data_IF_776083659285
#
_entry.id   IF_776083659285
#
_cell.length_a   1.000
_cell.length_b   1.000
_cell.length_c   1.000
_cell.angle_alpha   90.00
_cell.angle_beta   90.00
_cell.angle_gamma   90.00
#
_symmetry.space_group_name_H-M   'P 1'
#
loop_
_entity.id
_entity.type
_entity.pdbx_description
1 polymer ?
#
# COMPACT_ATOMS: atom_id res chain seq x y z
N UNK A 1 -62.98 -14.20 28.59
CA UNK A 1 -62.74 -13.88 29.94
C UNK A 1 -61.17 -15.03 30.01
N UNK A 2 -60.67 -13.95 30.49
CA UNK A 2 -59.17 -14.20 31.39
C UNK A 2 -57.64 -14.10 31.30
N UNK A 3 -57.48 -12.58 31.32
CA UNK A 3 -56.55 -11.98 31.18
C UNK A 3 -55.12 -12.67 32.19
N UNK A 4 -53.49 -13.33 31.58
CA UNK A 4 -52.48 -12.79 32.48
C UNK A 4 -51.49 -12.47 31.44
N UNK A 5 -51.20 -10.84 31.62
CA UNK A 5 -49.93 -10.63 32.30
C UNK A 5 -48.27 -10.87 31.50
N UNK A 6 -47.93 -9.52 30.86
CA UNK A 6 -46.74 -9.54 30.54
C UNK A 6 -45.79 -9.78 31.66
N UNK A 7 -44.66 -10.39 31.51
CA UNK A 7 -43.49 -10.43 32.25
C UNK A 7 -42.42 -9.69 31.52
N UNK A 8 -41.82 -8.86 32.12
CA UNK A 8 -40.36 -8.12 31.68
C UNK A 8 -39.19 -9.00 32.11
N UNK A 9 -38.28 -9.21 31.48
CA UNK A 9 -36.85 -10.28 31.91
C UNK A 9 -35.66 -9.16 31.37
N UNK A 10 -35.21 -8.07 31.85
CA UNK A 10 -33.98 -7.86 31.65
C UNK A 10 -33.11 -9.05 32.25
N UNK A 11 -31.95 -9.09 31.33
CA UNK A 11 -30.37 -9.59 31.35
C UNK A 11 -29.69 -8.63 31.34
N UNK A 12 -28.88 -8.27 31.93
CA UNK A 12 -27.42 -7.61 31.49
C UNK A 12 -26.21 -8.99 31.85
N UNK A 13 -25.49 -8.93 30.47
CA UNK A 13 -24.15 -9.97 30.35
C UNK A 13 -23.63 -9.20 30.41
N UNK A 14 -22.88 -9.58 31.89
CA UNK A 14 -21.82 -8.67 32.59
C UNK A 14 -20.52 -9.19 31.53
N UNK A 15 -19.89 -7.90 30.99
CA UNK A 15 -18.33 -7.91 30.32
C UNK A 15 -17.59 -7.52 31.47
N UNK A 16 -16.72 -8.72 31.65
CA UNK A 16 -15.69 -8.61 32.42
C UNK A 16 -14.64 -9.76 32.35
N UNK A 17 -13.64 -9.53 31.43
CA UNK A 17 -12.28 -10.24 32.26
C UNK A 17 -11.66 -10.75 31.83
N UNK A 18 -11.18 -11.43 30.69
CA UNK A 18 -9.82 -12.35 30.82
C UNK A 18 -8.42 -11.40 30.08
N UNK A 19 -8.43 -10.96 31.46
CA UNK A 19 -6.54 -10.43 31.46
C UNK A 19 -5.82 -11.24 32.06
N UNK A 20 -4.61 -11.75 31.11
CA UNK A 20 -3.18 -11.03 32.05
C UNK A 20 -2.08 -11.86 30.62
N UNK A 21 -1.61 -11.05 30.36
CA UNK A 21 -0.46 -11.01 29.33
C UNK A 21 0.07 -9.34 28.68
N UNK A 22 0.63 -8.74 30.02
CA UNK A 22 1.14 -7.83 30.28
C UNK A 22 2.27 -7.60 29.28
N UNK A 23 2.24 -7.12 27.72
CA UNK A 23 3.40 -6.93 26.69
C UNK A 23 2.49 -6.65 25.63
N UNK A 24 1.82 -5.15 25.38
CA UNK A 24 1.32 -4.78 24.62
C UNK A 24 2.17 -4.18 23.33
N UNK A 25 2.75 -5.21 23.03
CA UNK A 25 3.20 -5.26 21.47
C UNK A 25 2.31 -5.80 20.90
N UNK A 26 1.86 -4.51 19.86
CA UNK A 26 0.89 -4.24 18.98
C UNK A 26 1.52 -5.21 18.04
N UNK A 27 1.29 -6.46 17.35
CA UNK A 27 1.79 -7.75 16.99
C UNK A 27 1.13 -7.13 15.67
N UNK A 28 0.15 -6.41 15.13
CA UNK A 28 -0.03 -6.11 14.01
C UNK A 28 1.51 -6.29 13.16
N UNK A 29 1.73 -6.90 12.23
CA UNK A 29 3.14 -6.99 11.13
C UNK A 29 3.37 -5.37 10.82
N UNK A 30 4.41 -4.87 10.49
CA UNK A 30 4.82 -3.59 9.95
C UNK A 30 3.67 -3.38 8.78
N UNK A 31 4.18 -4.27 7.88
CA UNK A 31 3.28 -4.34 6.41
C UNK A 31 1.86 -3.85 6.74
N UNK A 32 1.08 -4.40 7.88
CA UNK A 32 -0.41 -4.38 8.12
C UNK A 32 -0.46 -2.89 8.62
N UNK A 33 0.89 -2.64 9.48
CA UNK A 33 0.27 -0.70 9.79
C UNK A 33 0.80 0.06 8.67
N UNK A 34 1.05 -0.64 7.72
CA UNK A 34 1.30 0.76 6.36
C UNK A 34 0.66 0.40 5.37
N UNK A 35 -0.92 -0.32 5.72
CA UNK A 35 -1.95 -0.60 4.77
C UNK A 35 -1.31 -1.10 3.62
N UNK A 36 -0.17 -2.78 3.81
CA UNK A 36 0.11 -3.09 2.74
C UNK A 36 -0.62 -4.30 3.12
N UNK A 37 -1.39 -4.96 3.90
CA UNK A 37 -2.21 -6.05 4.10
C UNK A 37 -3.91 -6.09 2.93
N UNK A 38 -3.17 -6.66 1.99
CA UNK A 38 -4.65 -7.14 0.74
C UNK A 38 -3.65 -7.05 -0.65
N UNK A 39 -2.61 -6.87 -0.66
CA UNK A 39 -2.02 -6.61 -1.87
C UNK A 39 -2.08 -8.35 -2.13
N UNK A 40 -1.99 -8.99 -3.94
CA UNK A 40 -2.37 -10.08 -4.35
C UNK A 40 -1.27 -9.18 -5.13
N UNK A 41 0.11 -9.76 -4.84
CA UNK A 41 1.62 -9.47 -5.54
C UNK A 41 2.29 -10.54 -5.50
N UNK A 42 2.51 -11.10 -6.51
CA UNK A 42 3.74 -12.08 -6.98
C UNK A 42 4.78 -11.59 -7.99
N UNK A 43 5.61 -11.30 -6.89
CA UNK A 43 7.34 -10.60 -7.86
C UNK A 43 8.50 -11.89 -7.99
N UNK A 44 8.84 -11.13 -9.03
CA UNK A 44 9.43 -11.87 -10.15
C UNK A 44 10.70 -10.97 -10.20
N UNK A 45 12.65 -11.33 -10.09
CA UNK A 45 13.67 -10.89 -10.73
C UNK A 45 14.26 -10.83 -8.81
N UNK A 46 14.75 -9.89 -8.76
CA UNK A 46 15.71 -9.71 -7.52
C UNK A 46 15.64 -8.48 -6.63
N UNK A 47 14.12 -8.50 -6.08
CA UNK A 47 14.25 -7.04 -5.46
C UNK A 47 15.43 -7.19 -4.26
N UNK A 48 15.57 -5.95 -3.42
CA UNK A 48 16.13 -5.69 -2.00
C UNK A 48 14.80 -5.52 -1.21
N UNK A 49 15.04 -5.79 -0.24
CA UNK A 49 14.36 -5.75 1.20
C UNK A 49 13.36 -4.29 1.07
N UNK A 50 14.24 -3.04 0.62
CA UNK A 50 14.02 -2.09 0.91
C UNK A 50 12.92 -1.27 -0.66
N UNK A 51 13.77 -1.94 -2.02
CA UNK A 51 12.78 -2.07 -3.61
C UNK A 51 11.09 -2.32 -3.35
N UNK A 52 11.16 -3.64 -2.58
CA UNK A 52 10.11 -4.14 -2.59
C UNK A 52 8.94 -3.74 -1.65
N UNK A 53 9.99 -3.23 -0.67
CA UNK A 53 8.79 -2.35 0.19
C UNK A 53 8.42 -0.84 0.03
N UNK A 54 9.30 -0.31 -1.25
CA UNK A 54 8.55 1.22 -1.86
C UNK A 54 7.55 0.65 -2.70
N UNK A 55 7.83 -0.36 -3.37
CA UNK A 55 6.67 -1.36 -4.50
C UNK A 55 5.55 -1.51 -4.12
N UNK A 56 5.47 -1.61 -2.71
CA UNK A 56 4.32 -2.31 -2.15
C UNK A 56 3.79 -1.32 -1.30
N UNK A 57 4.40 -0.04 -0.65
CA UNK A 57 3.60 1.42 -0.53
C UNK A 57 2.92 1.60 -1.69
N UNK A 58 3.95 1.99 -3.08
CA UNK A 58 3.10 2.66 -3.96
C UNK A 58 1.89 1.81 -4.23
N UNK A 59 1.62 0.22 -4.68
CA UNK A 59 0.73 -0.37 -4.82
C UNK A 59 -0.58 -0.19 -4.27
N UNK A 60 -0.09 -0.19 -3.10
CA UNK A 60 -1.38 0.09 -1.88
C UNK A 60 -1.83 1.33 -1.95
N UNK A 61 -1.04 2.39 -1.95
CA UNK A 61 -1.58 4.01 -2.58
C UNK A 61 -2.93 3.62 -3.60
N UNK A 62 -2.17 3.06 -4.88
CA UNK A 62 -2.79 2.87 -6.15
C UNK A 62 -4.24 1.90 -5.78
N UNK A 63 -3.89 0.86 -4.53
CA UNK A 63 -5.19 0.14 -4.54
C UNK A 63 -6.47 0.98 -3.73
N UNK A 64 -5.48 1.88 -2.93
CA UNK A 64 -6.40 2.26 -1.85
C UNK A 64 -7.08 3.62 -2.43
N UNK A 65 -6.90 3.98 -3.63
CA UNK A 65 -7.17 5.72 -4.59
C UNK A 65 -6.68 6.38 -3.93
N UNK A 66 -5.40 6.63 -3.22
CA UNK A 66 -5.12 7.57 -2.52
C UNK A 66 -3.76 8.34 -2.96
N UNK A 67 -3.73 9.42 -4.42
CA UNK A 67 -2.61 9.44 -4.99
C UNK A 67 -1.79 10.62 -3.86
N UNK A 68 -2.92 11.53 -2.91
CA UNK A 68 -1.72 12.18 -2.32
C UNK A 68 -1.10 11.55 -1.90
N UNK A 69 -1.00 10.35 -1.09
CA UNK A 69 -0.49 9.20 0.08
C UNK A 69 0.75 8.95 -1.00
N UNK A 70 0.55 8.36 -2.48
CA UNK A 70 0.99 8.59 -3.22
C UNK A 70 2.05 9.39 -3.68
N UNK A 71 2.12 10.21 -3.97
CA UNK A 71 2.77 12.10 -4.22
C UNK A 71 3.94 12.17 -3.08
N UNK A 72 3.35 11.60 -1.75
CA UNK A 72 4.27 11.41 -0.90
C UNK A 72 5.79 10.63 -0.76
N UNK A 73 4.95 9.66 -1.94
CA UNK A 73 6.52 8.74 -1.99
C UNK A 73 7.17 8.56 -3.02
N UNK A 74 7.29 10.17 -3.92
CA UNK A 74 7.74 10.73 -4.87
C UNK A 74 9.55 10.75 -3.92
N UNK A 75 10.17 10.55 -4.56
CA UNK A 75 11.89 10.62 -4.42
C UNK A 75 12.40 11.37 -5.65
N UNK A 76 12.90 12.76 -5.70
CA UNK A 76 13.04 13.97 -6.80
C UNK A 76 11.74 14.74 -7.15
N UNK A 77 11.91 15.26 -8.35
CA UNK A 77 10.73 16.06 -9.03
C UNK A 77 10.58 17.48 -7.98
N UNK A 78 10.21 18.40 -9.37
CA UNK A 78 9.76 19.68 -8.30
C UNK A 78 8.40 19.55 -7.56
N UNK A 79 8.55 18.91 -6.24
CA UNK A 79 7.47 19.04 -5.45
C UNK A 79 6.60 20.25 -5.19
N UNK A 80 6.90 21.40 -5.78
CA UNK A 80 6.30 22.65 -5.90
C UNK A 80 5.20 23.20 -7.20
N UNK A 81 5.81 22.07 -8.23
CA UNK A 81 5.13 22.34 -9.79
C UNK A 81 4.29 21.67 -9.80
N UNK A 82 3.55 20.44 -8.95
CA UNK A 82 2.42 19.74 -9.17
C UNK A 82 2.19 18.82 -10.10
N UNK A 83 3.57 18.53 -10.90
CA UNK A 83 3.23 17.43 -11.73
C UNK A 83 3.56 16.04 -10.93
N UNK A 84 4.21 15.97 -9.46
CA UNK A 84 4.02 15.05 -9.05
C UNK A 84 2.62 14.06 -8.53
N UNK A 85 1.83 15.03 -8.34
CA UNK A 85 0.48 14.96 -7.81
C UNK A 85 -0.45 14.96 -8.94
N UNK A 86 -0.08 15.38 -10.05
CA UNK A 86 -1.12 14.89 -11.33
C UNK A 86 -0.84 13.26 -12.15
N UNK A 87 0.57 13.20 -11.96
CA UNK A 87 1.36 11.97 -12.03
C UNK A 87 0.91 10.73 -11.08
N UNK A 88 0.62 11.33 -9.78
CA UNK A 88 0.13 10.67 -8.72
C UNK A 88 -1.53 9.94 -9.57
N UNK A 89 -2.08 11.30 -9.57
CA UNK A 89 -3.83 11.18 -9.64
C UNK A 89 -4.06 10.58 -11.42
N UNK A 90 -3.46 10.68 -12.20
CA UNK A 90 -3.12 9.51 -13.26
C UNK A 90 -3.07 8.29 -13.25
N UNK A 91 -2.14 7.96 -11.93
CA UNK A 91 -1.96 6.21 -11.92
C UNK A 91 -2.85 5.71 -11.42
N UNK A 92 -3.39 6.65 -10.04
CA UNK A 92 -4.82 6.30 -9.40
C UNK A 92 -6.18 5.76 -10.17
N UNK A 93 -6.13 6.95 -10.93
CA UNK A 93 -7.47 6.88 -11.89
C UNK A 93 -7.28 5.22 -13.11
N UNK A 94 -5.56 5.47 -13.78
CA UNK A 94 -5.60 4.20 -14.76
C UNK A 94 -5.93 2.92 -13.80
N UNK A 95 -4.97 2.75 -12.85
CA UNK A 95 -4.49 1.88 -12.21
C UNK A 95 -5.71 1.45 -10.93
N UNK A 96 -5.95 2.13 -10.33
CA UNK A 96 -6.62 2.12 -9.57
C UNK A 96 -8.34 0.86 -9.62
N UNK A 97 -8.22 0.67 -10.35
CA UNK A 97 -9.17 -0.86 -10.69
C UNK A 97 -8.55 -2.12 -11.27
N UNK A 98 -7.59 -1.89 -11.79
CA UNK A 98 -6.94 -2.98 -11.76
C UNK A 98 -6.11 -3.44 -10.46
N UNK A 99 -5.35 -2.60 -9.60
CA UNK A 99 -5.12 -3.05 -8.17
C UNK A 99 -5.60 -3.71 -7.60
N UNK A 100 -7.21 -4.03 -7.80
CA UNK A 100 -7.88 -4.70 -7.00
C UNK A 100 -7.62 -6.29 -7.11
N UNK A 101 -6.55 -6.83 -7.99
CA UNK A 101 -6.53 -8.02 -8.54
C UNK A 101 -5.34 -8.17 -8.63
N UNK A 102 -4.90 -9.02 -8.42
CA UNK A 102 -3.93 -10.48 -8.56
C UNK A 102 -3.09 -9.71 -9.51
N UNK A 103 -1.48 -9.07 -9.32
CA UNK A 103 -0.51 -8.31 -10.19
C UNK A 103 0.60 -8.78 -9.94
N UNK A 104 1.27 -8.84 -10.93
CA UNK A 104 2.94 -9.50 -10.98
C UNK A 104 3.90 -8.32 -10.97
N UNK A 105 4.90 -7.86 -10.27
CA UNK A 105 6.15 -6.85 -10.53
C UNK A 105 7.42 -7.55 -10.63
N UNK A 106 7.59 -7.08 -12.15
CA UNK A 106 8.87 -7.73 -12.58
C UNK A 106 10.34 -7.11 -12.01
N UNK A 107 11.09 -7.59 -11.12
CA UNK A 107 12.43 -6.43 -11.06
C UNK A 107 13.41 -6.20 -11.70
N UNK A 108 13.87 -5.51 -12.45
CA UNK A 108 15.76 -4.93 -13.34
C UNK A 108 15.83 -4.24 -12.29
N UNK A 109 17.19 -4.23 -12.75
CA UNK A 109 18.09 -3.48 -12.19
C UNK A 109 19.39 -3.22 -13.20
N UNK A 110 18.65 -2.30 -14.20
CA UNK A 110 19.71 -2.48 -14.80
C UNK A 110 21.14 -1.38 -14.53
N UNK A 111 20.88 -0.66 -13.53
CA UNK A 111 21.97 0.10 -13.22
C UNK A 111 21.97 0.64 -11.53
N UNK A 112 22.18 1.80 -11.26
CA UNK A 112 21.79 2.76 -10.11
C UNK A 112 20.24 2.69 -9.84
N UNK A 113 19.74 2.47 -10.51
CA UNK A 113 18.24 2.58 -10.03
C UNK A 113 17.71 1.04 -10.29
N UNK A 114 16.08 1.32 -9.43
CA UNK A 114 15.32 -0.38 -9.68
C UNK A 114 14.85 -0.25 -10.64
N UNK A 115 14.10 -0.65 -11.78
CA UNK A 115 13.02 -0.67 -12.87
C UNK A 115 12.27 -1.45 -12.56
N UNK A 116 10.57 -1.50 -12.15
CA UNK A 116 9.79 -1.89 -12.30
C UNK A 116 8.57 -2.33 -13.01
N UNK A 117 8.12 -3.26 -13.76
CA UNK A 117 7.24 -3.31 -14.22
C UNK A 117 6.11 -4.34 -13.48
N UNK A 118 5.09 -3.66 -13.23
CA UNK A 118 3.88 -4.57 -12.50
C UNK A 118 2.55 -4.89 -14.31
N UNK A 119 2.55 -6.11 -13.94
CA UNK A 119 0.99 -6.27 -14.75
C UNK A 119 -0.05 -6.75 -13.41
N UNK A 120 -0.76 -6.15 -14.29
CA UNK A 120 -2.36 -6.58 -13.57
C UNK A 120 -2.88 -7.23 -14.32
N UNK A 121 -4.11 -8.10 -13.62
CA UNK A 121 -4.33 -9.10 -14.03
C UNK A 121 -5.86 -8.97 -14.84
N UNK A 122 -6.04 -8.24 -16.47
CA UNK A 122 -6.94 -8.26 -17.22
C UNK A 122 -6.64 -6.13 -16.93
N UNK A 123 -5.88 -5.95 -16.57
CA UNK A 123 -5.37 -4.50 -16.05
C UNK A 123 -5.41 -4.04 -17.78
N UNK A 124 -5.53 -2.42 -17.89
CA UNK A 124 -5.26 -1.76 -18.87
C UNK A 124 -3.58 -1.61 -19.76
N UNK A 125 -2.95 -2.39 -19.36
CA UNK A 125 -1.46 -2.76 -19.79
C UNK A 125 -0.37 -3.01 -18.31
N UNK A 126 0.95 -2.08 -18.53
CA UNK A 126 1.30 -2.83 -17.40
C UNK A 126 2.00 -1.02 -17.37
N UNK A 127 2.05 -0.90 -15.92
CA UNK A 127 2.52 -0.19 -14.92
C UNK A 127 4.51 0.18 -14.71
N UNK A 128 5.16 0.69 -15.81
CA UNK A 128 6.29 0.64 -15.41
C UNK A 128 6.34 2.23 -14.51
N UNK A 129 7.60 1.44 -13.38
CA UNK A 129 7.98 2.24 -12.08
C UNK A 129 9.36 2.56 -12.23
N UNK A 130 10.18 3.51 -11.54
CA UNK A 130 11.47 3.64 -11.42
C UNK A 130 11.86 3.99 -9.99
N UNK A 131 12.53 3.43 -9.16
CA UNK A 131 12.76 3.54 -8.05
C UNK A 131 14.32 4.10 -8.04
N UNK A 132 14.60 4.93 -6.58
CA UNK A 132 15.44 6.11 -6.81
C UNK A 132 15.91 6.00 -4.86
N UNK A 133 17.00 5.57 -4.83
CA UNK A 133 17.45 5.35 -3.22
C UNK A 133 17.35 6.57 -2.88
N UNK A 134 17.18 6.75 -1.48
CA UNK A 134 17.13 8.29 -0.57
C UNK A 134 18.55 8.37 0.34
N UNK A 135 18.99 8.54 -0.79
CA UNK A 135 20.70 9.07 -0.19
C UNK A 135 21.61 8.42 0.55
N UNK A 136 22.94 8.32 0.77
CA UNK A 136 24.22 8.11 0.95
C UNK A 136 23.95 7.10 2.18
N UNK A 137 23.35 7.70 3.58
CA UNK A 137 23.62 7.17 4.56
C UNK A 137 22.39 5.83 5.00
N UNK A 138 21.59 5.85 3.99
CA UNK A 138 20.53 4.58 3.99
C UNK A 138 20.69 3.62 2.59
N UNK A 139 21.58 2.65 2.63
CA UNK A 139 21.71 1.35 0.98
C UNK A 139 20.56 1.47 0.94
N UNK A 140 19.62 0.95 1.21
CA UNK A 140 18.24 -0.08 0.90
C UNK A 140 17.31 0.95 1.44
N UNK A 141 16.76 1.80 1.10
CA UNK A 141 16.07 2.78 1.39
C UNK A 141 15.73 3.29 -0.23
N UNK A 142 14.14 3.14 -0.37
CA UNK A 142 14.20 3.74 -2.02
C UNK A 142 12.72 4.91 -2.05
N UNK A 143 12.34 6.03 -3.07
CA UNK A 143 11.20 5.91 -3.44
C UNK A 143 10.99 6.27 -4.65
N UNK A 144 9.41 6.31 -5.39
CA UNK A 144 9.23 6.42 -6.53
C UNK A 144 9.39 7.95 -7.03
N UNK A 145 10.38 7.53 -8.72
CA UNK A 145 10.12 8.89 -9.44
C UNK A 145 8.38 8.92 -10.14
N UNK A 146 7.79 9.84 -9.71
CA UNK A 146 6.73 10.35 -10.63
C UNK A 146 6.97 11.55 -11.01
N UNK A 147 7.67 11.38 -12.05
CA UNK A 147 8.07 12.37 -13.34
C UNK A 147 7.94 11.71 -14.49
N UNK A 148 6.16 11.75 -15.06
CA UNK A 148 6.07 11.58 -16.31
C UNK A 148 6.38 12.16 -17.47
N UNK A 149 8.00 13.08 -17.12
CA UNK A 149 8.88 13.87 -18.52
C UNK A 149 8.25 14.05 -19.56
N UNK A 150 7.38 15.03 -19.43
CA UNK A 150 6.64 15.27 -21.03
C UNK A 150 7.62 15.37 -22.44
#
# INVERSE_FOLDING_TARGET
MRNVRAVAAALAAVLALGGCGVFDTDKTPQRAKDGITGLQLSVTGMPTPGSLSAVEHVLARIQSRDADGLAELAEGGDKNGGAVEETARSWVKTWGDAAQKPMTADFSEPDRSVSVEVTFEGGPGTLSMTLRGKGDDNEDAYGVVLDEGK
#
